data_IF_077788418743
#
_entry.id   IF_077788418743
#
_cell.length_a   1.000
_cell.length_b   1.000
_cell.length_c   1.000
_cell.angle_alpha   90.00
_cell.angle_beta   90.00
_cell.angle_gamma   90.00
#
_symmetry.space_group_name_H-M   'P 1'
#
loop_
_entity.id
_entity.type
_entity.pdbx_description
1 polymer ?
#
# COMPACT_ATOMS: atom_id res chain seq x y z
N UNK A 1 -16.32 16.33 25.28
CA UNK A 1 -17.08 15.04 25.05
C UNK A 1 -18.37 15.23 23.90
N UNK A 2 -18.96 16.42 23.60
CA UNK A 2 -19.64 16.63 22.75
C UNK A 2 -19.64 17.39 21.22
N UNK A 3 -18.16 17.73 21.33
CA UNK A 3 -17.67 17.86 19.69
C UNK A 3 -16.65 16.60 19.23
N UNK A 4 -16.96 15.32 20.18
CA UNK A 4 -16.27 14.41 19.35
C UNK A 4 -14.11 14.40 19.19
N UNK A 5 -13.38 13.70 18.68
CA UNK A 5 -12.24 13.47 18.14
C UNK A 5 -12.03 14.25 17.13
N UNK A 6 -12.65 14.80 16.19
CA UNK A 6 -12.34 15.45 14.97
C UNK A 6 -12.23 16.66 15.38
N UNK A 7 -12.46 17.65 16.74
CA UNK A 7 -12.81 18.69 17.22
C UNK A 7 -10.77 19.01 16.78
N UNK A 8 -10.89 20.23 16.09
CA UNK A 8 -9.50 21.28 15.95
C UNK A 8 -9.22 22.19 17.03
N UNK A 9 -7.90 22.33 17.48
CA UNK A 9 -7.47 23.01 18.05
C UNK A 9 -7.77 24.42 18.11
N UNK A 10 -8.09 24.88 16.96
CA UNK A 10 -8.53 26.29 16.69
C UNK A 10 -10.22 26.45 17.57
N UNK A 11 -11.12 25.71 17.44
CA UNK A 11 -12.43 25.41 17.85
C UNK A 11 -12.26 24.71 19.14
N UNK A 12 -11.33 24.41 19.75
CA UNK A 12 -10.54 24.73 21.49
C UNK A 12 -10.71 25.40 22.11
N UNK A 13 -9.83 26.63 21.26
CA UNK A 13 -9.17 28.03 22.03
C UNK A 13 -10.61 28.71 21.67
N UNK A 14 -11.09 28.69 20.87
CA UNK A 14 -12.44 29.81 20.91
C UNK A 14 -13.52 29.22 22.21
N UNK A 15 -13.29 27.94 22.87
CA UNK A 15 -14.58 27.57 23.56
C UNK A 15 -13.67 27.41 24.88
N UNK A 16 -12.30 27.73 24.94
CA UNK A 16 -11.35 27.79 26.27
C UNK A 16 -10.91 28.39 26.22
N UNK A 17 -10.33 30.29 26.03
CA UNK A 17 -9.87 30.90 26.00
C UNK A 17 -8.82 31.29 26.87
N UNK A 18 -9.43 31.23 27.77
CA UNK A 18 -8.19 30.87 29.47
C UNK A 18 -7.46 29.72 29.08
N UNK A 19 -7.66 28.48 28.38
CA UNK A 19 -6.64 27.41 28.53
C UNK A 19 -5.18 27.88 27.78
N UNK A 20 -3.96 27.61 28.33
CA UNK A 20 -2.81 27.66 27.24
C UNK A 20 -3.24 26.60 25.83
N UNK A 21 -3.01 27.08 24.76
CA UNK A 21 -2.65 26.41 23.51
C UNK A 21 -2.11 25.32 23.49
N UNK A 22 -0.74 25.01 24.79
CA UNK A 22 -0.32 23.85 24.40
C UNK A 22 -0.80 22.83 25.74
N UNK A 23 -1.49 22.86 26.49
CA UNK A 23 -2.36 22.38 27.08
C UNK A 23 -3.74 21.81 26.87
N UNK A 24 -4.39 22.36 26.03
CA UNK A 24 -5.29 22.75 25.29
C UNK A 24 -5.15 20.96 24.27
N UNK A 25 -3.92 21.64 23.55
CA UNK A 25 -3.24 20.07 21.96
C UNK A 25 -2.91 18.80 22.98
N UNK A 26 -2.22 19.11 24.39
CA UNK A 26 -2.27 17.27 25.09
C UNK A 26 -3.24 17.02 25.20
N UNK A 27 -4.08 17.69 26.00
CA UNK A 27 -5.58 17.35 26.14
C UNK A 27 -6.38 16.71 25.32
N UNK A 28 -6.33 17.59 23.91
CA UNK A 28 -6.40 16.87 22.60
C UNK A 28 -6.27 15.25 22.38
N UNK A 29 -4.69 15.53 22.16
CA UNK A 29 -3.65 14.52 22.04
C UNK A 29 -4.52 13.18 23.00
N UNK A 30 -4.29 13.22 23.99
CA UNK A 30 -4.50 12.23 25.04
C UNK A 30 -6.20 12.14 24.81
N UNK A 31 -6.85 12.91 24.54
CA UNK A 31 -8.41 12.27 24.20
C UNK A 31 -8.03 11.51 23.06
N UNK A 32 -7.92 12.22 22.06
CA UNK A 32 -7.81 11.37 21.01
C UNK A 32 -7.45 9.61 20.78
N UNK A 33 -6.25 9.46 21.76
CA UNK A 33 -5.90 8.35 21.78
C UNK A 33 -6.42 7.29 22.96
N UNK A 34 -7.37 7.86 23.91
CA UNK A 34 -8.25 7.23 24.67
C UNK A 34 -9.73 6.55 24.13
N UNK A 35 -9.95 7.90 23.22
CA UNK A 35 -10.74 8.05 21.96
C UNK A 35 -10.90 6.72 20.99
N UNK A 36 -9.29 6.73 20.68
CA UNK A 36 -9.18 5.49 19.37
C UNK A 36 -8.84 4.14 20.63
N UNK A 37 -8.81 4.06 21.83
CA UNK A 37 -7.97 3.00 22.49
C UNK A 37 -9.63 2.16 22.49
N UNK A 38 -10.74 3.38 23.19
CA UNK A 38 -12.06 2.64 23.41
C UNK A 38 -12.89 2.28 22.35
N UNK A 39 -12.87 3.22 21.12
CA UNK A 39 -13.58 2.50 20.02
C UNK A 39 -12.98 2.34 18.82
N UNK A 40 -11.63 1.94 19.18
CA UNK A 40 -10.92 0.96 18.06
C UNK A 40 -11.83 0.03 17.45
N UNK A 41 -11.98 0.35 15.89
CA UNK A 41 -12.26 -1.38 15.73
C UNK A 41 -10.98 -2.42 15.93
N UNK A 42 -11.62 -3.76 16.10
CA UNK A 42 -10.24 -4.39 16.00
C UNK A 42 -9.78 -4.32 14.68
N UNK A 43 -8.47 -4.76 14.57
CA UNK A 43 -7.54 -4.82 13.17
C UNK A 43 -7.07 -5.58 13.05
N UNK A 44 -6.89 -6.36 11.81
CA UNK A 44 -5.91 -7.15 11.42
C UNK A 44 -4.19 -6.89 10.97
N UNK A 45 -3.97 -7.28 11.69
CA UNK A 45 -2.25 -7.83 11.05
C UNK A 45 -1.73 -8.87 10.35
N UNK A 46 -1.44 -8.27 8.69
CA UNK A 46 -1.54 -9.00 7.36
C UNK A 46 0.20 -9.48 7.59
N UNK A 47 0.74 -10.63 7.59
CA UNK A 47 1.63 -11.07 7.05
C UNK A 47 2.01 -11.85 5.55
N UNK A 48 2.57 -11.03 4.89
CA UNK A 48 2.64 -12.01 3.47
C UNK A 48 3.63 -12.79 3.60
N UNK A 49 3.72 -13.79 2.46
CA UNK A 49 4.81 -14.66 2.31
C UNK A 49 5.20 -14.57 1.39
N UNK A 50 6.62 -15.46 0.93
CA UNK A 50 6.58 -15.76 -0.78
C UNK A 50 6.75 -14.57 -1.50
N UNK A 51 7.71 -13.85 -1.29
CA UNK A 51 7.90 -12.51 -2.53
C UNK A 51 8.33 -13.03 -3.66
N UNK A 52 7.61 -11.99 -4.35
CA UNK A 52 7.16 -12.13 -5.96
C UNK A 52 5.78 -12.23 -6.13
N UNK A 53 4.79 -12.73 -5.07
CA UNK A 53 3.52 -13.24 -5.44
C UNK A 53 2.54 -12.01 -5.43
N UNK A 54 3.10 -11.44 -4.22
CA UNK A 54 2.06 -9.76 -4.24
C UNK A 54 2.87 -8.54 -4.12
N UNK A 55 2.69 -7.82 -5.48
CA UNK A 55 2.97 -6.55 -5.01
C UNK A 55 1.58 -5.71 -4.98
N UNK A 56 2.08 -4.38 -4.58
CA UNK A 56 1.34 -3.44 -4.21
C UNK A 56 1.66 -2.07 -5.12
N UNK A 57 0.87 -1.52 -5.17
CA UNK A 57 1.08 0.06 -6.39
C UNK A 57 0.28 0.92 -5.78
N UNK A 58 1.02 2.46 -5.96
CA UNK A 58 0.26 3.34 -5.29
C UNK A 58 1.12 4.77 -6.13
N UNK A 59 0.02 5.81 -5.96
CA UNK A 59 0.92 7.10 -6.60
C UNK A 59 1.05 7.92 -5.01
N UNK A 60 1.88 8.76 -4.99
CA UNK A 60 2.40 9.70 -4.06
C UNK A 60 3.51 10.93 -5.18
N UNK A 61 2.99 12.10 -3.83
CA UNK A 61 3.29 13.62 -4.46
C UNK A 61 4.92 13.50 -3.81
N UNK A 62 5.45 13.96 -4.26
CA UNK A 62 7.03 14.17 -3.60
C UNK A 62 6.63 15.46 -2.87
N UNK A 63 7.49 16.56 -2.34
CA UNK A 63 7.54 17.77 -1.73
C UNK A 63 7.72 18.60 -2.54
N UNK A 64 7.97 18.81 -3.58
CA UNK A 64 8.68 19.88 -5.06
C UNK A 64 8.89 18.63 -5.98
N UNK A 65 8.17 18.76 -7.26
CA UNK A 65 8.07 17.83 -8.39
C UNK A 65 9.64 17.48 -8.86
N UNK A 66 9.63 16.42 -8.60
CA UNK A 66 11.27 15.63 -9.58
C UNK A 66 11.57 16.46 -10.76
N UNK A 67 12.88 16.43 -10.54
CA UNK A 67 13.44 17.42 -11.66
C UNK A 67 13.38 18.96 -12.37
N UNK A 68 11.70 19.31 -11.53
CA UNK A 68 11.13 20.36 -11.98
C UNK A 68 10.10 20.07 -12.59
N UNK A 69 9.85 18.90 -13.35
CA UNK A 69 8.75 18.50 -14.20
C UNK A 69 7.86 17.16 -13.83
N UNK A 70 8.40 16.04 -12.66
CA UNK A 70 7.42 15.28 -12.11
C UNK A 70 6.83 15.64 -11.20
N UNK A 71 5.28 15.73 -11.49
CA UNK A 71 4.74 15.79 -10.08
C UNK A 71 4.39 14.81 -9.02
N UNK A 72 4.53 13.74 -9.67
CA UNK A 72 3.94 12.35 -8.83
C UNK A 72 5.51 11.44 -9.15
N UNK A 73 4.99 10.12 -8.03
CA UNK A 73 6.59 9.14 -8.16
C UNK A 73 5.17 8.26 -7.94
N UNK A 74 5.10 6.67 -9.09
CA UNK A 74 4.53 5.64 -9.19
C UNK A 74 5.87 5.13 -8.01
N UNK A 75 4.48 4.12 -7.18
CA UNK A 75 5.20 3.49 -6.50
C UNK A 75 5.06 2.03 -6.18
N UNK A 76 6.07 1.01 -6.76
CA UNK A 76 5.55 -0.11 -6.66
C UNK A 76 6.54 -1.30 -5.71
N UNK A 77 6.05 -2.27 -4.97
CA UNK A 77 6.26 -2.74 -3.59
C UNK A 77 6.08 -4.21 -3.75
N UNK A 78 7.05 -4.97 -3.32
CA UNK A 78 6.56 -6.17 -3.06
C UNK A 78 6.18 -6.47 -1.65
N UNK A 79 5.07 -6.98 -1.65
CA UNK A 79 4.76 -7.81 0.14
C UNK A 79 5.35 -8.15 1.00
N UNK A 80 5.95 -9.39 0.59
CA UNK A 80 6.36 -10.04 1.47
C UNK A 80 7.94 -9.87 1.86
N UNK A 81 8.91 -9.53 0.50
CA UNK A 81 9.89 -8.93 1.24
C UNK A 81 10.15 -7.33 1.16
N UNK A 82 9.46 -6.59 0.92
CA UNK A 82 9.16 -5.13 1.09
C UNK A 82 10.71 -4.65 0.34
N UNK A 83 11.03 -5.32 -0.44
CA UNK A 83 11.54 -4.61 -1.70
C UNK A 83 10.66 -3.13 -2.43
N UNK A 84 11.65 -2.34 -2.76
CA UNK A 84 10.92 -1.19 -3.49
C UNK A 84 11.38 -1.47 -5.13
N UNK A 85 10.32 -1.68 -5.96
CA UNK A 85 10.55 -2.60 -7.10
C UNK A 85 10.85 -1.16 -7.94
N UNK A 86 9.96 -0.19 -7.43
CA UNK A 86 9.99 0.84 -8.60
C UNK A 86 9.40 1.94 -7.49
N UNK A 87 10.37 3.07 -7.82
CA UNK A 87 10.01 4.41 -7.38
C UNK A 87 10.39 5.57 -8.15
N UNK A 88 9.18 5.58 -8.79
CA UNK A 88 9.41 6.26 -10.34
C UNK A 88 8.70 7.51 -10.63
N UNK A 89 9.76 9.09 -10.83
CA UNK A 89 8.87 10.27 -11.32
C UNK A 89 8.38 9.63 -12.60
N UNK A 90 6.92 10.32 -12.17
CA UNK A 90 5.91 9.87 -13.81
C UNK A 90 4.92 11.51 -13.61
N UNK A 91 4.87 11.64 -14.64
CA UNK A 91 4.31 13.55 -15.41
C UNK A 91 2.80 13.15 -14.43
N UNK A 92 2.00 11.97 -14.72
CA UNK A 92 0.32 11.94 -14.55
C UNK A 92 0.33 11.19 -13.26
N UNK A 93 -1.26 10.86 -13.60
CA UNK A 93 -1.50 9.69 -12.98
C UNK A 93 -2.58 9.08 -13.72
N UNK A 94 -2.30 8.38 -14.91
CA UNK A 94 -2.43 8.29 -15.85
C UNK A 94 -2.12 6.77 -16.41
N UNK A 95 -2.97 5.74 -16.63
CA UNK A 95 -2.23 4.57 -17.78
C UNK A 95 -1.07 4.30 -18.32
N UNK A 96 -1.17 5.61 -19.68
CA UNK A 96 0.11 5.77 -19.97
C UNK A 96 1.97 6.06 -18.99
N UNK A 97 1.52 6.27 -17.60
CA UNK A 97 2.52 6.45 -17.25
C UNK A 97 2.78 4.72 -16.15
N UNK A 98 1.71 4.40 -15.68
CA UNK A 98 1.37 3.16 -15.15
C UNK A 98 2.31 1.72 -15.96
N UNK A 99 1.47 1.95 -17.29
CA UNK A 99 1.78 0.50 -17.50
C UNK A 99 3.60 0.62 -18.60
N UNK A 100 3.95 1.15 -19.10
CA UNK A 100 5.43 1.00 -19.10
C UNK A 100 6.32 0.81 -18.34
N UNK A 101 6.16 1.29 -16.97
CA UNK A 101 6.53 0.70 -15.30
C UNK A 101 6.35 -0.37 -15.25
N UNK A 102 4.72 -0.98 -15.11
CA UNK A 102 4.64 -2.33 -15.23
C UNK A 102 5.12 -3.08 -16.07
N UNK A 103 5.45 -2.91 -17.58
CA UNK A 103 5.99 -3.78 -18.45
C UNK A 103 7.50 -4.09 -17.94
N UNK A 104 7.88 -2.66 -17.78
CA UNK A 104 9.14 -3.09 -17.54
C UNK A 104 9.62 -4.21 -16.28
N UNK A 105 8.84 -4.04 -15.35
CA UNK A 105 8.94 -4.71 -14.23
C UNK A 105 8.50 -5.95 -14.11
N UNK A 106 7.23 -6.68 -15.27
CA UNK A 106 7.03 -8.00 -15.75
C UNK A 106 8.27 -8.33 -16.71
N UNK A 107 8.77 -7.71 -17.21
CA UNK A 107 10.02 -8.01 -18.22
C UNK A 107 11.16 -8.67 -17.08
N UNK A 108 11.45 -8.16 -16.33
CA UNK A 108 12.31 -8.46 -15.64
C UNK A 108 12.39 -9.51 -14.62
N UNK A 109 11.06 -9.03 -14.05
CA UNK A 109 10.97 -10.42 -12.63
C UNK A 109 10.02 -11.19 -12.91
N UNK A 110 9.33 -11.46 -13.90
CA UNK A 110 8.03 -12.07 -14.44
C UNK A 110 7.16 -11.18 -13.35
N UNK A 111 5.78 -11.20 -14.37
CA UNK A 111 4.35 -10.93 -13.42
C UNK A 111 4.16 -11.48 -12.14
N UNK A 112 3.43 -10.52 -10.91
CA UNK A 112 3.45 -11.74 -9.54
C UNK A 112 1.91 -12.06 -10.00
N UNK A 113 1.42 -12.63 -9.08
CA UNK A 113 0.10 -13.40 -8.59
C UNK A 113 -1.10 -12.19 -8.41
N UNK A 114 -0.79 -11.13 -7.73
CA UNK A 114 -1.68 -10.25 -7.47
C UNK A 114 -1.06 -9.34 -7.59
N UNK A 115 -1.35 -7.88 -8.08
CA UNK A 115 -1.55 -6.64 -8.06
C UNK A 115 -2.33 -6.10 -6.98
N UNK A 116 -1.59 -5.21 -5.99
CA UNK A 116 -2.92 -4.43 -5.42
C UNK A 116 -2.66 -2.91 -5.29
N UNK A 117 -3.69 -1.93 -5.33
CA UNK A 117 -3.97 -0.70 -5.67
C UNK A 117 -4.83 -0.62 -5.36
N UNK A 118 -5.23 1.07 -4.93
CA UNK A 118 -6.41 1.39 -4.77
C UNK A 118 -7.22 1.68 -5.85
N UNK A 119 -7.86 2.35 -6.53
CA UNK A 119 -9.50 2.96 -7.34
C UNK A 119 -9.27 4.27 -7.78
N UNK A 120 -7.79 4.60 -8.08
CA UNK A 120 -7.15 5.66 -8.99
C UNK A 120 -7.59 4.81 -10.46
N UNK A 121 -8.01 6.40 -11.04
CA UNK A 121 -8.48 5.94 -12.66
C UNK A 121 -7.84 5.26 -13.32
N UNK A 122 -6.20 5.35 -12.83
CA UNK A 122 -4.96 5.12 -14.00
C UNK A 122 -5.25 3.16 -14.12
N UNK A 123 -5.67 3.12 -12.72
CA UNK A 123 -5.88 1.57 -12.53
C UNK A 123 -6.88 0.70 -13.12
N UNK A 124 -7.96 1.64 -12.99
CA UNK A 124 -9.14 1.54 -13.40
C UNK A 124 -9.27 1.65 -14.97
N UNK A 125 -8.50 1.45 -15.61
CA UNK A 125 -8.41 2.25 -17.04
C UNK A 125 -8.67 0.75 -17.59
N UNK A 126 -9.36 0.47 -18.88
CA UNK A 126 -9.78 -0.78 -19.64
C UNK A 126 -7.95 -1.47 -19.92
N UNK A 127 -7.62 -0.15 -20.77
CA UNK A 127 -6.06 -0.24 -21.23
C UNK A 127 -5.15 -1.60 -19.87
N UNK A 128 -5.21 -0.62 -18.65
CA UNK A 128 -4.88 -1.27 -17.55
C UNK A 128 -5.28 -2.60 -17.00
N UNK A 129 -6.30 -2.94 -16.87
CA UNK A 129 -6.90 -3.96 -16.92
C UNK A 129 -6.82 -5.32 -17.60
N UNK A 130 -6.77 -5.16 -18.98
CA UNK A 130 -6.48 -5.67 -20.37
C UNK A 130 -5.11 -6.37 -20.21
N UNK A 131 -4.31 -5.07 -19.65
CA UNK A 131 -2.16 -5.72 -19.08
C UNK A 131 -2.76 -6.63 -18.20
N UNK A 132 -3.46 -6.68 -17.56
CA UNK A 132 -3.53 -7.64 -15.99
C UNK A 132 -4.21 -8.64 -16.27
N UNK A 133 -5.08 -9.35 -17.47
CA UNK A 133 -5.74 -9.99 -18.22
C UNK A 133 -4.99 -10.75 -18.89
N UNK A 134 -3.86 -9.80 -19.52
CA UNK A 134 -3.05 -10.76 -20.66
C UNK A 134 -1.85 -11.51 -19.63
N UNK A 135 -1.39 -10.60 -18.94
CA UNK A 135 -0.39 -11.05 -17.82
C UNK A 135 -0.56 -12.01 -16.72
N UNK A 136 -1.65 -12.44 -16.27
CA UNK A 136 -2.83 -13.58 -15.76
C UNK A 136 -2.71 -12.90 -14.56
N UNK A 137 -2.47 -11.86 -14.02
CA UNK A 137 -2.28 -10.82 -12.81
C UNK A 137 -4.03 -10.54 -12.31
N UNK A 138 -3.83 -11.37 -11.33
CA UNK A 138 -5.41 -10.28 -10.48
C UNK A 138 -5.41 -9.20 -9.53
N UNK A 139 -6.18 -8.42 -9.27
CA UNK A 139 -6.10 -7.19 -9.01
C UNK A 139 -7.39 -7.10 -7.96
N UNK A 140 -6.20 -6.79 -6.63
CA UNK A 140 -6.92 -6.26 -5.79
C UNK A 140 -7.22 -4.80 -5.07
N UNK A 141 -8.24 -4.80 -5.41
CA UNK A 141 -8.48 -2.75 -4.73
C UNK A 141 -8.63 -3.07 -3.63
N UNK A 142 -8.13 -1.56 -2.99
CA UNK A 142 -8.49 -1.39 -1.86
C UNK A 142 -10.26 -0.80 -1.61
N UNK A 143 -10.47 -1.47 -0.44
CA UNK A 143 -11.94 -0.75 -0.12
C UNK A 143 -11.86 0.78 0.13
N UNK A 144 -13.29 1.20 -0.50
CA UNK A 144 -13.22 2.66 -0.65
C UNK A 144 -13.32 3.19 1.32
N UNK A 145 -12.74 4.66 1.34
CA UNK A 145 -13.12 4.92 2.38
C UNK A 145 -11.78 4.54 3.91
N UNK A 146 -11.06 3.27 3.28
CA UNK A 146 -10.33 2.60 4.30
C UNK A 146 -8.84 2.63 4.02
N UNK A 147 -8.11 3.60 3.92
CA UNK A 147 -7.06 4.21 3.89
C UNK A 147 -5.94 3.29 4.92
N UNK A 148 -6.13 2.67 5.88
CA UNK A 148 -5.43 1.69 6.16
C UNK A 148 -4.93 0.42 5.60
N UNK A 149 -5.80 0.36 4.85
CA UNK A 149 -5.70 -1.18 3.98
C UNK A 149 -4.65 -0.95 3.11
N UNK A 150 -4.52 0.12 2.91
CA UNK A 150 -2.73 0.81 1.79
C UNK A 150 -1.68 0.55 3.21
N UNK A 151 -1.50 0.78 4.47
CA UNK A 151 -0.97 1.32 5.34
C UNK A 151 0.94 0.60 5.48
N UNK A 152 0.85 -0.32 4.36
CA UNK A 152 2.05 -1.04 4.22
C UNK A 152 3.22 -0.11 3.44
N UNK A 153 2.64 0.50 2.37
CA UNK A 153 2.59 1.26 0.99
C UNK A 153 2.64 2.39 1.51
N UNK A 154 2.35 3.13 1.97
CA UNK A 154 1.89 4.55 2.81
C UNK A 154 3.45 4.54 3.51
N UNK A 155 3.40 3.85 4.48
CA UNK A 155 4.69 3.67 5.07
C UNK A 155 5.94 3.61 4.42
N UNK A 156 6.28 2.76 3.56
CA UNK A 156 7.04 2.89 2.14
C UNK A 156 7.01 4.00 1.34
N UNK A 157 6.09 4.72 1.38
CA UNK A 157 6.28 5.69 0.16
C UNK A 157 6.85 7.35 1.23
N UNK A 158 6.44 6.85 3.07
CA UNK A 158 7.01 7.98 3.70
C UNK A 158 8.39 8.33 3.82
N UNK A 159 8.85 6.76 4.17
CA UNK A 159 10.41 6.55 4.04
C UNK A 159 11.51 7.37 3.25
N UNK A 160 10.64 6.55 1.88
CA UNK A 160 11.34 7.14 0.71
C UNK A 160 11.71 8.65 -0.28
N UNK A 161 10.12 9.55 0.53
CA UNK A 161 10.12 10.37 0.22
C UNK A 161 11.50 11.28 1.35
N UNK A 162 11.33 10.55 2.58
CA UNK A 162 12.32 11.01 3.67
C UNK A 162 13.91 11.04 2.75
N UNK A 163 14.51 9.71 2.57
CA UNK A 163 15.76 9.43 2.01
C UNK A 163 15.93 10.34 0.37
N UNK A 164 15.21 10.23 0.03
CA UNK A 164 15.19 11.40 -1.34
C UNK A 164 15.64 12.46 -0.80
N UNK A 165 14.28 13.29 -0.13
CA UNK A 165 14.89 14.55 0.54
C UNK A 165 16.14 14.69 1.15
N UNK A 166 16.60 13.56 2.21
CA UNK A 166 17.77 14.02 2.80
C UNK A 166 19.54 13.59 1.74
N UNK A 167 18.75 12.90 0.99
CA UNK A 167 19.89 12.82 -0.12
C UNK A 167 20.18 14.18 -1.14
N UNK A 168 19.20 14.60 -1.62
CA UNK A 168 18.91 16.08 -1.97
C UNK A 168 20.00 16.90 -0.99
N UNK A 169 19.43 17.16 -0.12
CA UNK A 169 20.35 18.07 1.34
C UNK A 169 22.04 17.89 1.35
N UNK A 170 21.51 16.57 1.03
CA UNK A 170 23.29 16.10 1.22
C UNK A 170 24.77 16.19 0.01
N UNK A 171 23.87 16.46 -0.96
CA UNK A 171 24.19 16.76 -2.38
C UNK A 171 24.25 18.56 -2.78
N UNK A 172 23.49 19.16 -2.05
CA UNK A 172 23.68 20.50 -1.63
C UNK A 172 22.23 21.01 -2.76
N UNK A 173 21.18 20.51 -2.88
CA UNK A 173 20.22 21.02 -3.52
C UNK A 173 18.90 21.02 -2.92
N UNK A 174 18.93 20.81 -1.52
CA UNK A 174 18.00 20.80 -1.09
C UNK A 174 16.57 21.36 -1.38
N UNK A 175 15.22 20.28 -1.42
CA UNK A 175 14.18 20.79 -1.62
C UNK A 175 13.89 20.66 -3.00
N UNK A 176 15.25 19.95 -4.24
CA UNK A 176 14.77 20.14 -5.18
C UNK A 176 15.05 18.72 -5.71
N UNK A 177 14.17 17.60 -5.12
CA UNK A 177 14.69 16.55 -5.68
C UNK A 177 14.34 15.91 -7.04
N UNK A 178 15.69 15.26 -7.25
CA UNK A 178 16.07 14.65 -8.60
C UNK A 178 15.47 13.50 -8.88
N UNK A 179 15.81 12.43 -10.09
CA UNK A 179 15.64 11.72 -10.53
C UNK A 179 16.86 10.58 -10.11
N UNK A 180 18.05 10.97 -9.61
CA UNK A 180 18.94 10.72 -8.82
C UNK A 180 18.71 10.42 -7.56
N UNK A 181 18.42 11.42 -7.18
CA UNK A 181 17.96 11.16 -5.50
C UNK A 181 16.99 10.34 -5.05
N UNK A 182 15.70 10.22 -6.35
CA UNK A 182 15.02 9.04 -6.50
C UNK A 182 15.40 7.27 -6.26
N UNK A 183 16.74 7.24 -6.99
CA UNK A 183 16.92 6.36 -7.27
C UNK A 183 17.61 6.06 -5.82
N UNK A 184 18.58 6.77 -5.34
CA UNK A 184 19.40 6.38 -3.80
C UNK A 184 18.68 6.14 -3.15
N UNK A 185 17.55 6.77 -2.53
CA UNK A 185 16.83 6.90 -2.20
C UNK A 185 15.76 5.28 -1.90
N UNK A 186 15.37 4.49 -2.90
CA UNK A 186 15.00 3.31 -3.91
C UNK A 186 16.08 2.51 -3.20
N UNK A 187 17.47 2.66 -3.41
CA UNK A 187 18.63 1.69 -3.19
C UNK A 187 19.10 1.27 -1.60
N UNK A 188 18.45 2.60 -0.98
CA UNK A 188 19.00 2.73 0.30
C UNK A 188 17.72 1.87 1.09
N UNK A 189 16.53 2.69 1.13
CA UNK A 189 15.67 1.45 1.18
C UNK A 189 15.48 0.18 1.35
N UNK A 190 15.88 -0.60 -0.19
CA UNK A 190 15.99 -1.92 -0.27
C UNK A 190 17.42 -2.52 0.65
N UNK A 191 18.21 -1.70 0.63
CA UNK A 191 19.86 -2.40 1.13
C UNK A 191 19.43 -2.40 2.93
N UNK A 192 19.25 -0.97 3.35
CA UNK A 192 20.46 -0.53 4.70
C UNK A 192 18.73 -1.24 5.60
N UNK A 193 17.17 -0.96 5.27
CA UNK A 193 15.92 -1.22 6.02
C UNK A 193 16.34 -2.51 6.88
N UNK A 194 15.66 -2.97 7.60
CA UNK A 194 15.88 -4.28 8.47
C UNK A 194 14.41 -4.54 9.14
N UNK A 195 13.17 -5.00 8.23
CA UNK A 195 11.83 -5.44 8.54
C UNK A 195 11.93 -6.00 9.77
N UNK A 196 12.45 -7.08 9.29
CA UNK A 196 12.44 -8.25 10.77
C UNK A 196 13.39 -7.84 11.67
N UNK A 197 13.66 -7.02 12.30
CA UNK A 197 15.02 -6.48 12.81
C UNK A 197 16.53 -6.61 12.60
N UNK A 198 17.28 -6.57 14.19
CA UNK A 198 18.47 -6.77 13.73
C UNK A 198 18.88 -7.88 13.23
N UNK A 199 19.85 -7.76 12.26
CA UNK A 199 20.73 -9.38 12.02
C UNK A 199 19.49 -9.84 10.85
N UNK A 200 18.30 -9.55 10.54
CA UNK A 200 17.22 -9.82 9.67
C UNK A 200 18.42 -9.37 7.68
N UNK A 201 17.56 -10.33 7.14
CA UNK A 201 17.61 -9.44 5.57
C UNK A 201 17.22 -8.23 5.57
N UNK A 202 18.16 -7.56 4.45
CA UNK A 202 17.31 -6.30 4.05
C UNK A 202 16.22 -6.87 2.94
N UNK A 203 15.23 -6.05 2.27
CA UNK A 203 14.14 -6.21 1.48
C UNK A 203 14.78 -6.75 -0.09
N UNK A 204 16.06 -5.90 -0.50
CA UNK A 204 16.84 -6.65 -1.66
C UNK A 204 17.47 -8.08 -1.12
N UNK A 205 18.15 -8.20 0.21
CA UNK A 205 18.02 -9.90 -0.29
C UNK A 205 17.03 -10.60 0.30
N UNK A 206 16.05 -10.24 0.65
CA UNK A 206 15.04 -11.13 0.88
C UNK A 206 14.19 -11.47 -0.72
N UNK A 207 14.32 -10.29 -1.28
CA UNK A 207 14.04 -10.09 -2.60
C UNK A 207 14.59 -11.28 -3.86
N UNK A 208 15.76 -11.19 -3.56
CA UNK A 208 17.07 -12.45 -4.86
C UNK A 208 16.74 -13.58 -3.75
N UNK A 209 16.41 -14.19 -3.00
CA UNK A 209 15.91 -15.36 -2.41
C UNK A 209 14.73 -15.85 -2.74
N UNK A 210 13.74 -14.78 -3.75
CA UNK A 210 12.95 -14.76 -4.24
C UNK A 210 12.62 -16.30 -5.39
N UNK A 211 11.61 -17.49 -5.59
CA UNK A 211 11.48 -18.43 -6.26
C UNK A 211 10.90 -17.51 -7.60
N UNK A 212 11.06 -18.19 -8.73
CA UNK A 212 10.13 -17.49 -9.97
C UNK A 212 9.10 -18.19 -9.79
N UNK A 213 8.03 -17.27 -10.24
CA UNK A 213 6.52 -18.23 -10.27
C UNK A 213 6.04 -19.01 -11.53
N UNK A 214 5.85 -19.93 -10.79
CA UNK A 214 5.96 -21.27 -11.93
C UNK A 214 4.60 -21.53 -13.19
N UNK A 215 4.37 -21.91 -13.92
CA UNK A 215 3.44 -22.71 -14.71
C UNK A 215 1.91 -22.98 -14.41
N UNK A 216 2.70 -23.69 -13.10
CA UNK A 216 1.95 -24.37 -12.49
C UNK A 216 1.41 -23.63 -10.91
N UNK A 217 2.24 -22.91 -10.80
CA UNK A 217 1.88 -22.35 -9.64
C UNK A 217 0.74 -21.12 -9.57
N UNK A 218 0.75 -20.31 -10.72
CA UNK A 218 -0.27 -19.29 -11.31
C UNK A 218 -1.18 -20.37 -12.19
N UNK A 219 -1.42 -21.58 -12.33
CA UNK A 219 -2.21 -22.14 -13.05
C UNK A 219 -3.48 -23.19 -11.31
N UNK A 220 -2.91 -23.29 -10.31
CA UNK A 220 -3.22 -23.85 -8.74
C UNK A 220 -3.54 -22.39 -8.29
N UNK A 221 -2.96 -21.25 -8.41
CA UNK A 221 -3.66 -20.16 -8.39
C UNK A 221 -4.88 -19.82 -8.68
N UNK A 222 -4.92 -19.35 -9.99
CA UNK A 222 -6.29 -19.44 -10.97
C UNK A 222 -7.70 -20.30 -10.52
N UNK A 223 -7.56 -21.53 -10.68
CA UNK A 223 -8.34 -22.86 -9.97
C UNK A 223 -8.71 -21.91 -8.29
N UNK A 224 -7.62 -22.15 -7.48
CA UNK A 224 -8.26 -21.71 -6.19
C UNK A 224 -8.99 -20.24 -6.20
N UNK A 225 -8.92 -19.34 -6.91
CA UNK A 225 -9.41 -18.37 -7.27
C UNK A 225 -10.82 -18.12 -7.42
N UNK A 226 -10.99 -19.02 -8.70
CA UNK A 226 -12.06 -19.13 -9.43
C UNK A 226 -12.85 -20.38 -7.86
N UNK A 227 -12.57 -20.99 -7.19
CA UNK A 227 -13.34 -21.54 -6.10
C UNK A 227 -13.93 -20.53 -5.23
N UNK A 228 -13.20 -20.00 -4.79
CA UNK A 228 -13.30 -19.07 -3.66
C UNK A 228 -14.36 -18.33 -3.99
N UNK A 229 -14.03 -17.52 -5.46
CA UNK A 229 -15.07 -16.47 -6.06
C UNK A 229 -16.29 -17.12 -5.87
N UNK A 230 -16.71 -18.21 -6.17
CA UNK A 230 -18.19 -19.10 -6.54
C UNK A 230 -18.35 -19.36 -5.07
N UNK A 231 -17.59 -19.33 -3.94
CA UNK A 231 -17.68 -19.37 -2.45
C UNK A 231 -18.35 -18.11 -2.24
N UNK A 232 -17.33 -17.32 -1.89
CA UNK A 232 -18.06 -15.77 -1.84
C UNK A 232 -18.81 -15.36 -2.46
N UNK A 233 -19.49 -15.48 -4.01
CA UNK A 233 -20.67 -14.79 -4.61
C UNK A 233 -21.99 -15.52 -3.84
N UNK A 234 -21.99 -16.63 -3.57
CA UNK A 234 -23.01 -17.59 -2.88
C UNK A 234 -23.08 -17.09 -1.23
N UNK A 235 -21.84 -16.48 -0.58
CA UNK A 235 -22.13 -15.76 0.62
C UNK A 235 -22.52 -14.40 0.37
N UNK A 236 -22.18 -13.91 -0.51
CA UNK A 236 -22.96 -12.03 -1.03
C UNK A 236 -24.00 -12.40 -1.71
N UNK A 237 -24.84 -13.34 -1.64
CA UNK A 237 -26.08 -13.69 -2.43
C UNK A 237 -26.29 -12.89 -3.89
N UNK A 238 -24.79 -12.99 -4.90
CA UNK A 238 -24.31 -12.43 -6.13
C UNK A 238 -24.56 -13.48 -7.45
N UNK A 239 -25.18 -12.98 -8.03
CA UNK A 239 -25.32 -14.31 -9.36
C UNK A 239 -24.38 -13.66 -10.34
N UNK A 240 -23.14 -14.69 -10.53
CA UNK A 240 -22.26 -14.88 -11.75
C UNK A 240 -22.69 -14.66 -13.01
N UNK A 241 -23.80 -15.21 -13.23
CA UNK A 241 -23.95 -15.31 -14.74
C UNK A 241 -24.67 -14.21 -15.39
N UNK A 242 -24.54 -13.29 -14.23
CA UNK A 242 -24.89 -11.45 -14.93
C UNK A 242 -24.18 -11.12 -14.70
N UNK A 243 -23.71 -9.59 -15.85
CA UNK A 243 -23.17 -8.42 -15.49
C UNK A 243 -23.38 -8.11 -13.80
N UNK A 244 -21.69 -8.00 -12.93
CA UNK A 244 -22.11 -7.50 -11.95
C UNK A 244 -21.85 -5.73 -11.54
N UNK A 245 -22.09 -5.12 -10.92
CA UNK A 245 -21.36 -3.43 -10.62
C UNK A 245 -20.08 -3.54 -10.06
N UNK A 246 -19.77 -2.22 -10.56
CA UNK A 246 -17.86 -2.33 -10.01
C UNK A 246 -18.14 -2.85 -8.85
N UNK A 247 -18.73 -2.27 -7.91
CA UNK A 247 -18.73 -2.30 -6.34
C UNK A 247 -19.29 -3.97 -5.82
N UNK A 248 -19.79 -4.46 -6.64
CA UNK A 248 -19.94 -6.17 -6.46
C UNK A 248 -19.04 -6.70 -6.84
N UNK A 249 -18.21 -5.92 -7.94
CA UNK A 249 -17.45 -7.23 -8.29
C UNK A 249 -15.84 -6.84 -7.78
N UNK A 250 -15.69 -5.75 -7.16
CA UNK A 250 -14.86 -5.41 -6.21
C UNK A 250 -14.53 -5.85 -5.15
N UNK A 251 -16.20 -5.95 -4.22
CA UNK A 251 -15.90 -6.72 -3.05
C UNK A 251 -15.80 -8.49 -2.94
N UNK A 252 -16.94 -8.73 -4.20
CA UNK A 252 -16.15 -10.41 -4.31
C UNK A 252 -15.20 -11.02 -4.78
N UNK A 253 -14.25 -10.04 -5.35
CA UNK A 253 -12.51 -10.22 -5.46
C UNK A 253 -11.66 -10.15 -4.49
N UNK A 254 -12.34 -8.71 -3.73
CA UNK A 254 -11.71 -9.24 -2.50
C UNK A 254 -11.61 -9.84 -1.28
N UNK A 255 -12.77 -10.78 -0.90
CA UNK A 255 -13.48 -11.93 -0.38
C UNK A 255 -12.39 -12.94 -1.13
N UNK A 256 -12.80 -13.50 -1.89
CA UNK A 256 -12.19 -14.65 -2.78
C UNK A 256 -10.60 -14.24 -2.76
N UNK A 257 -9.80 -13.49 -3.30
CA UNK A 257 -8.67 -12.92 -3.55
C UNK A 257 -7.94 -13.40 -1.65
N UNK A 258 -8.61 -12.60 -0.42
CA UNK A 258 -8.11 -13.49 0.62
C UNK A 258 -8.44 -14.21 1.41
N UNK A 259 -9.29 -14.84 0.56
CA UNK A 259 -8.88 -16.44 1.14
C UNK A 259 -8.40 -17.53 0.15
N UNK A 260 -8.18 -17.46 -1.41
CA UNK A 260 -7.01 -17.74 -1.54
C UNK A 260 -5.81 -17.70 -1.44
N UNK A 261 -5.27 -16.54 -1.11
CA UNK A 261 -3.93 -15.75 -0.33
C UNK A 261 -3.65 -16.80 0.85
N UNK A 262 -5.05 -17.10 1.58
CA UNK A 262 -4.55 -17.75 2.69
C UNK A 262 -4.42 -19.02 2.90
N UNK A 263 -5.33 -19.40 1.93
CA UNK A 263 -5.80 -21.25 1.49
C UNK A 263 -4.12 -21.52 0.70
N UNK A 264 -3.60 -20.96 0.04
CA UNK A 264 -2.25 -21.16 -0.28
C UNK A 264 -0.99 -21.16 0.43
N UNK A 265 -1.16 -19.98 1.82
CA UNK A 265 -0.05 -19.77 2.54
C UNK A 265 0.69 -18.64 2.22
N UNK A 266 0.18 -17.46 0.83
CA UNK A 266 0.69 -16.42 0.31
C UNK A 266 0.52 -15.45 1.79
N UNK A 267 -0.56 -15.42 2.41
CA UNK A 267 -0.84 -14.63 3.35
C UNK A 267 -1.42 -15.09 4.56
N UNK A 268 -1.18 -14.57 5.78
CA UNK A 268 -1.63 -14.87 7.34
C UNK A 268 -2.17 -13.15 7.70
N UNK A 269 -3.71 -13.34 8.13
CA UNK A 269 -4.34 -12.91 8.82
C UNK A 269 -4.58 -12.92 10.61
N UNK A 270 -3.63 -12.26 11.15
CA UNK A 270 -4.02 -12.28 12.73
C UNK A 270 -4.99 -10.93 13.42
N UNK A 271 -6.18 -11.63 13.84
CA UNK A 271 -6.75 -10.62 14.62
C UNK A 271 -5.57 -10.27 15.68
N UNK A 272 -6.31 -8.86 15.94
CA UNK A 272 -5.28 -7.81 16.65
C UNK A 272 -5.63 -6.81 17.36
N UNK A 273 -6.16 -7.05 18.53
CA UNK A 273 -6.53 -5.73 19.78
C UNK A 273 -5.08 -4.78 19.52
N UNK A 274 -5.20 -3.68 18.94
CA UNK A 274 -4.22 -2.62 19.11
C UNK A 274 -4.70 -2.36 20.75
N UNK A 275 -3.20 -2.32 21.56
CA UNK A 275 -2.97 -1.62 22.47
C UNK A 275 -2.78 0.08 21.99
N UNK A 276 -3.52 1.07 22.74
CA UNK A 276 -2.91 2.23 22.67
C UNK A 276 -1.03 2.82 22.40
N UNK A 277 -1.17 3.11 21.61
CA UNK A 277 0.09 4.06 21.34
C UNK A 277 0.63 4.68 22.53
N UNK A 278 1.32 4.25 22.99
CA UNK A 278 1.88 5.18 24.13
C UNK A 278 2.55 6.56 23.94
N UNK A 279 1.89 7.68 23.76
CA UNK A 279 2.64 9.04 23.41
C UNK A 279 3.81 9.08 23.88
N UNK A 280 5.01 8.68 22.57
CA UNK A 280 6.55 9.24 22.87
C UNK A 280 6.72 10.32 23.30
N UNK A 281 7.17 10.55 24.58
CA UNK A 281 7.48 11.94 25.22
C UNK A 281 9.01 12.64 24.20
#
# INVERSE_FOLDING_TARGET
HVTGPAVGLPALQDLFPTVPRGVLQDLLVRYRCVWRWRYAQDGFQLTWHHAGRVWAMDFTKPLQPIDGVFPYLLSIRDLASHCQLAWWPVPGQTAGDVLPVLRQLFALYGPPLVLKHDNGSAFLAAVTQQEMIDALVAQLFSPPGQPQYNGAVERGNGVLKTYTHLHAQNVGHPLRGTSEDVEHAQELANTISRPWGAGGFSPAQAWQQRLPITPEERQAFTAALSVHRQTAAQELGLNLSVELSHADRTRLDRLALSATLQDLGYLTKKHVHRPPQTPQR
#
